data_IF_458800217610
#
_entry.id   IF_458800217610
#
_cell.length_a   1.000
_cell.length_b   1.000
_cell.length_c   1.000
_cell.angle_alpha   90.00
_cell.angle_beta   90.00
_cell.angle_gamma   90.00
#
_symmetry.space_group_name_H-M   'P 1'
#
loop_
_entity.id
_entity.type
_entity.pdbx_description
1 polymer ?
#
# COMPACT_ATOMS: atom_id res chain seq x y z
N UNK A 1 4.22 16.72 21.08
CA UNK A 1 4.79 16.17 20.62
C UNK A 1 6.05 15.86 20.05
N UNK A 2 7.16 15.03 20.43
CA UNK A 2 8.51 14.99 20.20
C UNK A 2 8.63 13.80 18.70
N UNK A 3 7.78 13.01 18.91
CA UNK A 3 8.01 11.60 18.12
C UNK A 3 6.78 10.65 18.45
N UNK A 4 6.54 9.54 17.41
CA UNK A 4 5.50 8.73 17.34
C UNK A 4 6.46 7.45 17.08
N UNK A 5 5.96 6.49 17.28
CA UNK A 5 6.62 5.38 17.33
C UNK A 5 5.47 4.45 16.54
N UNK A 6 5.68 3.88 15.71
CA UNK A 6 5.20 2.81 14.86
C UNK A 6 5.69 1.70 14.53
N UNK A 7 4.83 0.16 15.33
CA UNK A 7 5.23 -0.63 15.71
C UNK A 7 4.20 -1.51 14.68
N UNK A 8 5.31 -2.40 13.76
CA UNK A 8 4.97 -3.59 12.73
C UNK A 8 4.98 -4.46 12.56
N UNK A 9 6.23 -5.37 13.91
CA UNK A 9 6.17 -5.94 13.83
C UNK A 9 6.24 -7.76 13.52
N UNK A 10 4.81 -7.74 12.90
CA UNK A 10 4.24 -8.60 12.38
C UNK A 10 3.67 -8.92 10.87
N UNK A 11 3.17 -7.46 10.61
CA UNK A 11 2.87 -7.12 9.59
C UNK A 11 3.19 -7.16 8.37
N UNK A 12 3.01 -7.03 7.17
CA UNK A 12 4.25 -6.44 5.81
C UNK A 12 4.48 -5.32 5.50
N UNK A 13 5.50 -5.62 4.50
CA UNK A 13 6.01 -3.85 4.53
C UNK A 13 4.83 -3.35 3.91
N UNK A 14 3.94 -3.56 3.09
CA UNK A 14 2.74 -2.46 2.80
C UNK A 14 2.15 -1.38 4.06
N UNK A 15 1.67 -2.54 4.88
CA UNK A 15 1.04 -2.01 6.36
C UNK A 15 2.15 -0.58 6.98
N UNK A 16 3.46 -1.30 6.89
CA UNK A 16 4.44 -0.13 6.96
C UNK A 16 4.45 1.05 6.31
N UNK A 17 4.46 0.72 5.27
CA UNK A 17 4.94 1.94 4.15
C UNK A 17 3.73 2.75 4.22
N UNK A 18 2.32 2.03 4.10
CA UNK A 18 1.28 2.93 4.18
C UNK A 18 0.93 3.91 5.55
N UNK A 19 1.21 3.13 6.94
CA UNK A 19 0.94 4.22 8.13
C UNK A 19 1.82 4.97 7.87
N UNK A 20 3.32 4.79 7.44
CA UNK A 20 4.19 5.66 7.49
C UNK A 20 3.93 7.10 6.89
N UNK A 21 3.21 6.91 5.46
CA UNK A 21 2.73 7.97 4.30
C UNK A 21 1.59 8.62 5.06
N UNK A 22 0.66 7.99 5.67
CA UNK A 22 -0.44 8.73 6.62
C UNK A 22 -0.41 9.61 7.22
N UNK A 23 1.17 9.64 8.37
CA UNK A 23 1.11 9.69 9.94
C UNK A 23 2.12 11.05 8.71
N UNK A 24 3.40 10.66 7.94
CA UNK A 24 4.12 12.02 7.67
C UNK A 24 3.35 12.61 6.80
N UNK A 25 2.11 12.65 5.98
CA UNK A 25 0.86 13.50 5.39
C UNK A 25 0.36 14.45 6.59
N UNK A 26 -0.25 13.62 7.60
CA UNK A 26 -0.21 14.07 9.10
C UNK A 26 0.13 15.46 9.97
N UNK A 27 1.71 15.17 9.91
CA UNK A 27 2.68 15.79 10.24
C UNK A 27 3.24 16.83 9.68
N UNK A 28 2.97 17.10 8.37
CA UNK A 28 3.23 18.13 7.30
C UNK A 28 2.05 18.83 7.36
N UNK A 29 0.52 18.42 7.02
CA UNK A 29 -0.06 19.24 7.11
C UNK A 29 -0.31 20.20 8.36
N UNK A 30 0.22 19.34 9.81
CA UNK A 30 -0.04 20.11 11.08
C UNK A 30 1.30 21.05 10.85
N UNK A 31 2.32 20.75 10.58
CA UNK A 31 3.72 21.57 10.68
C UNK A 31 3.32 23.16 10.11
N UNK A 32 2.55 22.81 8.76
CA UNK A 32 2.71 24.08 7.94
C UNK A 32 1.00 24.71 8.28
N UNK A 33 0.10 24.58 9.22
CA UNK A 33 -1.21 24.95 9.60
C UNK A 33 -2.52 24.45 8.45
N UNK A 34 -2.14 23.67 7.39
CA UNK A 34 -2.88 23.12 6.55
C UNK A 34 -3.83 22.26 6.69
N UNK A 35 -5.22 22.47 6.56
CA UNK A 35 -6.25 21.67 6.93
C UNK A 35 -6.15 20.15 6.25
N UNK A 36 -6.13 19.24 7.12
CA UNK A 36 -5.89 17.74 7.12
C UNK A 36 -7.10 16.97 6.66
N UNK A 37 -7.14 15.93 5.35
CA UNK A 37 -8.22 15.36 5.86
C UNK A 37 -8.08 14.04 6.57
N UNK A 38 -8.73 14.29 7.43
CA UNK A 38 -8.57 12.77 7.86
C UNK A 38 -9.57 11.81 7.36
N UNK A 39 -10.43 11.92 7.24
CA UNK A 39 -11.45 11.25 6.87
C UNK A 39 -10.73 9.87 5.45
N UNK A 40 -9.78 10.97 4.58
CA UNK A 40 -9.67 10.12 3.31
C UNK A 40 -8.10 9.20 4.17
N UNK A 41 -7.86 10.04 4.58
CA UNK A 41 -6.55 8.92 5.47
C UNK A 41 -6.99 8.07 6.57
N UNK A 42 -7.72 8.20 7.03
CA UNK A 42 -8.54 7.21 7.87
C UNK A 42 -9.11 5.98 7.30
N UNK A 43 -9.50 5.49 5.72
CA UNK A 43 -10.09 4.97 5.07
C UNK A 43 -8.97 4.20 4.72
N UNK A 44 -7.59 5.06 4.18
CA UNK A 44 -6.46 4.30 3.74
C UNK A 44 -6.14 3.18 5.04
N UNK A 45 -5.95 4.15 6.45
CA UNK A 45 -5.47 2.83 7.58
C UNK A 45 -6.77 1.92 7.71
N UNK A 46 -8.10 1.94 6.89
CA UNK A 46 -9.07 1.25 7.93
C UNK A 46 -8.86 -0.18 7.13
N UNK A 47 -8.03 0.30 5.55
CA UNK A 47 -7.93 -0.87 4.43
C UNK A 47 -6.89 -1.49 4.49
N UNK A 48 -5.97 -1.25 5.90
CA UNK A 48 -4.98 -2.19 6.98
C UNK A 48 -5.28 -3.36 7.26
N UNK A 49 -4.87 -4.39 7.29
CA UNK A 49 -4.94 -5.89 8.04
C UNK A 49 -5.18 -4.62 9.05
N UNK A 50 -6.08 -4.90 10.22
CA UNK A 50 -6.12 -4.61 11.47
C UNK A 50 -7.36 -4.91 11.99
N UNK A 51 -7.51 -5.11 13.91
CA UNK A 51 -8.62 -5.60 14.51
C UNK A 51 -9.50 -4.26 15.18
N UNK A 52 -9.55 -3.32 14.33
CA UNK A 52 -9.88 -2.41 14.59
C UNK A 52 -8.98 -1.13 15.20
N UNK A 53 -9.26 0.31 14.74
CA UNK A 53 -8.32 1.18 15.41
C UNK A 53 -9.34 1.64 16.83
N UNK A 54 -8.10 2.03 17.61
CA UNK A 54 -8.88 2.44 19.31
C UNK A 54 -7.73 3.39 19.76
N UNK A 55 -8.24 4.38 20.36
CA UNK A 55 -7.52 5.59 21.11
C UNK A 55 -6.72 5.26 22.30
N UNK A 56 -6.90 4.14 22.51
CA UNK A 56 -6.00 3.35 23.61
C UNK A 56 -6.45 4.29 24.81
N UNK A 57 -4.77 4.39 25.49
CA UNK A 57 -5.23 4.88 26.13
C UNK A 57 -4.97 6.85 26.55
N UNK A 58 -4.79 6.85 25.27
CA UNK A 58 -4.56 8.71 24.69
C UNK A 58 -5.88 9.72 25.47
N UNK A 59 -7.03 9.23 25.83
CA UNK A 59 -7.43 9.78 26.77
C UNK A 59 -7.86 8.81 27.73
N UNK A 60 -7.44 9.78 29.36
CA UNK A 60 -7.09 9.48 30.58
C UNK A 60 -8.60 8.33 31.17
N UNK A 61 -10.09 8.39 30.35
CA UNK A 61 -10.84 7.91 30.90
C UNK A 61 -11.52 6.98 29.44
N UNK A 62 -10.91 5.46 29.31
CA UNK A 62 -11.44 4.81 28.20
C UNK A 62 -12.53 4.07 29.01
N UNK A 63 -13.41 3.89 28.47
CA UNK A 63 -14.87 2.66 28.69
C UNK A 63 -14.47 1.53 28.07
N UNK A 64 -14.36 0.72 28.88
CA UNK A 64 -13.95 -1.09 28.24
C UNK A 64 -14.06 -0.88 27.13
N UNK A 65 -15.89 -0.71 26.60
CA UNK A 65 -15.69 -0.78 24.88
C UNK A 65 -14.77 -0.28 23.64
N UNK A 66 -14.16 0.60 24.19
CA UNK A 66 -12.85 1.24 22.94
C UNK A 66 -12.12 -0.17 22.96
N UNK A 67 -11.68 -0.84 23.97
CA UNK A 67 -10.91 -1.80 23.41
C UNK A 67 -11.69 -3.44 23.08
N UNK A 68 -10.74 -3.41 21.72
CA UNK A 68 -11.49 -4.23 20.76
C UNK A 68 -11.20 -5.71 21.19
N UNK A 69 -11.24 -6.51 21.95
CA UNK A 69 -10.99 -7.58 22.77
C UNK A 69 -11.83 -8.56 22.09
N UNK A 70 -12.60 -8.57 21.61
CA UNK A 70 -14.08 -9.36 20.98
C UNK A 70 -13.83 -9.89 19.03
N UNK A 71 -13.14 -9.27 18.59
CA UNK A 71 -12.79 -9.21 16.88
C UNK A 71 -11.30 -10.03 16.88
N UNK A 72 -11.32 -11.13 17.03
CA UNK A 72 -10.10 -11.78 16.98
C UNK A 72 -9.58 -11.93 14.90
N UNK A 73 -10.76 -11.35 14.20
CA UNK A 73 -10.61 -11.64 12.89
C UNK A 73 -9.91 -10.38 12.50
N UNK A 74 -9.06 -10.17 11.72
CA UNK A 74 -8.17 -8.96 10.91
C UNK A 74 -9.39 -8.36 9.45
N UNK A 75 -10.22 -7.49 9.71
CA UNK A 75 -11.43 -7.46 8.41
C UNK A 75 -10.74 -6.98 7.17
N UNK A 76 -11.56 -7.71 6.38
CA UNK A 76 -11.18 -8.00 4.99
C UNK A 76 -10.88 -6.83 4.26
N UNK A 77 -9.98 -6.33 3.75
CA UNK A 77 -10.05 -4.99 2.53
C UNK A 77 -10.13 -5.30 1.38
N UNK A 78 -10.94 -4.34 0.93
CA UNK A 78 -10.92 -4.13 -0.34
C UNK A 78 -9.53 -4.16 -1.49
N UNK A 79 -8.66 -4.24 -0.57
CA UNK A 79 -7.06 -4.26 -1.34
C UNK A 79 -6.21 -5.15 -0.85
N UNK A 80 -5.34 -5.75 -1.86
CA UNK A 80 -4.71 -6.76 -1.87
C UNK A 80 -3.06 -6.57 -1.90
N UNK A 81 -2.30 -6.32 -1.31
CA UNK A 81 -0.97 -6.30 -1.83
C UNK A 81 -0.65 -7.56 -2.75
N UNK A 82 0.12 -7.01 -4.07
CA UNK A 82 0.42 -8.16 -4.89
C UNK A 82 1.84 -8.14 -5.30
N UNK A 83 2.67 -7.02 -5.06
CA UNK A 83 4.30 -6.99 -5.22
C UNK A 83 4.76 -5.92 -4.80
N UNK A 84 6.29 -6.21 -5.24
CA UNK A 84 7.60 -4.93 -4.61
C UNK A 84 7.85 -4.97 -6.47
N UNK A 85 8.17 -3.41 -6.28
CA UNK A 85 9.08 -3.63 -7.70
C UNK A 85 10.35 -3.80 -6.75
N UNK A 86 10.91 -4.14 -8.57
CA UNK A 86 12.49 -4.36 -7.92
C UNK A 86 13.77 -3.72 -9.09
N UNK A 87 13.15 -3.39 -10.17
CA UNK A 87 13.69 -2.44 -10.75
C UNK A 87 12.42 -1.67 -12.21
N UNK A 88 13.42 -0.66 -12.65
CA UNK A 88 12.19 0.42 -13.48
C UNK A 88 13.16 0.17 -14.76
N UNK A 89 12.59 -0.16 -15.85
CA UNK A 89 13.05 0.13 -17.23
C UNK A 89 12.53 1.58 -17.74
N UNK A 90 13.28 2.38 -17.32
CA UNK A 90 12.99 3.71 -18.05
C UNK A 90 12.85 3.73 -19.54
N UNK A 91 12.85 3.09 -20.30
CA UNK A 91 13.76 3.39 -21.80
C UNK A 91 11.96 2.54 -22.23
N UNK A 92 11.65 1.23 -21.71
CA UNK A 92 10.47 0.94 -22.18
C UNK A 92 9.37 1.75 -21.20
N UNK A 93 9.40 2.02 -20.23
CA UNK A 93 8.55 2.19 -19.57
C UNK A 93 7.64 1.10 -18.35
N UNK A 94 8.64 0.17 -17.98
CA UNK A 94 8.01 -0.68 -17.50
C UNK A 94 8.42 -0.61 -16.20
N UNK A 95 8.07 -2.12 -15.25
CA UNK A 95 8.53 -2.31 -14.04
C UNK A 95 8.77 -3.98 -13.56
N UNK A 96 9.93 -4.28 -13.16
CA UNK A 96 9.91 -5.17 -12.84
C UNK A 96 9.45 -5.94 -11.12
N UNK A 97 7.97 -6.57 -11.30
CA UNK A 97 7.41 -6.83 -9.92
C UNK A 97 8.21 -8.33 -9.76
N UNK A 98 8.42 -8.29 -8.20
CA UNK A 98 8.36 -9.39 -7.47
C UNK A 98 7.02 -9.80 -6.85
N UNK A 99 6.33 -10.46 -7.63
CA UNK A 99 5.12 -11.12 -6.82
C UNK A 99 4.51 -11.84 -5.88
N UNK A 100 3.93 -11.17 -5.17
CA UNK A 100 3.67 -11.99 -3.65
C UNK A 100 2.08 -12.17 -3.45
N UNK A 101 1.13 -12.34 -4.31
CA UNK A 101 0.09 -12.30 -4.77
C UNK A 101 -0.66 -12.39 -5.88
N UNK A 102 -1.24 -13.34 -6.39
CA UNK A 102 -1.72 -12.91 -7.71
C UNK A 102 -2.46 -11.66 -8.21
N UNK A 103 -2.06 -11.72 -9.90
CA UNK A 103 -2.93 -10.31 -10.01
C UNK A 103 -2.71 -10.54 -11.49
N UNK A 104 -3.68 -10.02 -12.26
CA UNK A 104 -4.11 -10.15 -14.04
C UNK A 104 -4.60 -9.14 -14.74
N UNK A 105 -4.56 -9.43 -15.97
CA UNK A 105 -4.51 -8.13 -17.05
C UNK A 105 -6.05 -7.49 -17.05
N UNK A 106 -6.23 -6.84 -16.73
CA UNK A 106 -7.32 -5.56 -16.26
C UNK A 106 -7.76 -5.39 -15.14
N UNK A 107 -6.89 -5.69 -14.04
CA UNK A 107 -7.03 -5.31 -12.66
C UNK A 107 -6.64 -4.04 -12.61
N UNK A 108 -7.36 -3.34 -11.64
CA UNK A 108 -6.73 -2.43 -11.15
C UNK A 108 -5.77 -2.09 -9.88
N UNK A 109 -5.02 -1.58 -10.00
CA UNK A 109 -3.68 -2.00 -9.10
C UNK A 109 -3.49 -0.09 -8.76
N UNK A 110 -3.18 0.03 -7.62
CA UNK A 110 -2.18 1.46 -6.55
C UNK A 110 -0.98 1.17 -6.61
N UNK A 111 0.14 1.55 -7.45
CA UNK A 111 1.67 1.77 -7.36
C UNK A 111 1.49 2.79 -6.28
N UNK A 112 2.24 2.06 -4.98
CA UNK A 112 2.78 3.14 -3.89
C UNK A 112 4.43 3.71 -3.81
N UNK A 113 4.32 4.53 -3.93
CA UNK A 113 5.97 5.13 -4.06
C UNK A 113 6.39 6.03 -2.93
N UNK A 114 7.42 6.94 -3.46
CA UNK A 114 7.63 7.56 -2.30
C UNK A 114 7.82 9.20 -3.04
N UNK A 115 7.11 8.90 -4.17
CA UNK A 115 6.99 10.33 -4.62
C UNK A 115 5.67 10.65 -4.79
N UNK A 116 4.54 9.18 -4.29
CA UNK A 116 3.13 9.37 -4.48
C UNK A 116 2.67 8.49 -5.09
N UNK A 117 1.44 8.13 -4.71
CA UNK A 117 0.48 7.08 -5.40
C UNK A 117 -0.29 6.98 -6.74
N UNK A 118 -0.26 6.17 -7.40
CA UNK A 118 -1.35 6.35 -8.51
C UNK A 118 -1.56 5.21 -8.74
N UNK A 119 -3.26 5.28 -9.43
CA UNK A 119 -4.01 4.24 -9.97
C UNK A 119 -3.61 4.29 -11.22
N UNK A 120 -4.02 2.61 -11.72
CA UNK A 120 -3.97 2.37 -13.24
C UNK A 120 -4.17 1.11 -13.43
N UNK A 121 -4.77 0.55 -14.79
CA UNK A 121 -5.29 -1.08 -14.90
C UNK A 121 -3.97 -1.43 -15.41
N UNK A 122 -3.56 -2.85 -15.28
CA UNK A 122 -2.70 -3.32 -15.53
C UNK A 122 -3.16 -4.09 -17.49
N UNK A 123 -2.53 -3.36 -17.86
CA UNK A 123 -2.85 -3.32 -19.24
C UNK A 123 -1.85 -4.30 -20.24
N UNK A 124 -0.86 -5.05 -19.43
CA UNK A 124 -0.35 -6.18 -20.36
C UNK A 124 0.71 -6.77 -18.94
N UNK A 125 1.17 -8.14 -18.70
CA UNK A 125 2.09 -8.65 -18.27
C UNK A 125 2.77 -9.74 -19.21
N UNK A 126 4.23 -9.52 -18.72
CA UNK A 126 5.28 -10.34 -19.00
C UNK A 126 5.73 -11.64 -18.64
N UNK A 127 6.22 -12.49 -18.74
CA UNK A 127 6.71 -13.21 -17.53
C UNK A 127 8.34 -12.96 -17.46
N UNK A 128 9.52 -13.48 -17.00
CA UNK A 128 10.96 -13.50 -17.09
C UNK A 128 11.55 -13.49 -18.27
N UNK A 129 11.03 -14.52 -19.21
CA UNK A 129 11.58 -15.02 -20.65
C UNK A 129 10.32 -13.51 -21.61
N UNK A 130 10.02 -12.61 -21.35
CA UNK A 130 9.33 -11.45 -22.13
C UNK A 130 8.05 -11.82 -22.83
N UNK A 131 7.45 -13.27 -22.42
CA UNK A 131 6.25 -13.95 -22.87
C UNK A 131 5.07 -13.34 -22.44
N UNK A 132 4.17 -12.51 -23.12
CA UNK A 132 2.75 -12.12 -22.36
C UNK A 132 2.35 -13.44 -21.72
N UNK A 133 1.83 -13.21 -20.73
CA UNK A 133 0.91 -13.78 -19.76
C UNK A 133 0.18 -13.27 -19.42
N UNK A 134 -1.58 -13.78 -19.33
CA UNK A 134 -2.72 -13.33 -18.70
C UNK A 134 -2.24 -12.72 -16.98
N UNK A 135 -1.80 -13.15 -16.35
CA UNK A 135 -1.80 -13.46 -14.95
C UNK A 135 -0.68 -13.64 -14.55
N UNK A 136 0.05 -12.99 -13.26
CA UNK A 136 1.14 -12.96 -12.70
C UNK A 136 0.82 -14.31 -11.74
N UNK A 137 1.54 -15.20 -11.75
CA UNK A 137 0.96 -16.64 -10.73
C UNK A 137 0.66 -16.38 -9.11
N UNK A 138 1.80 -15.55 -8.49
CA UNK A 138 1.88 -15.22 -7.33
C UNK A 138 2.77 -15.32 -6.68
N UNK A 139 3.14 -15.70 -5.37
CA UNK A 139 4.95 -15.38 -4.56
C UNK A 139 5.41 -16.32 -5.22
N UNK A 140 7.02 -15.80 -5.06
CA UNK A 140 8.20 -16.52 -5.88
C UNK A 140 8.04 -16.33 -7.19
N UNK A 141 7.47 -15.58 -7.81
CA UNK A 141 7.48 -14.97 -9.48
C UNK A 141 8.08 -13.88 -9.85
N UNK A 142 8.77 -13.67 -10.53
CA UNK A 142 8.68 -12.14 -11.33
C UNK A 142 7.95 -11.71 -12.43
N UNK A 143 7.42 -11.13 -12.95
CA UNK A 143 6.66 -10.30 -14.04
C UNK A 143 7.41 -8.94 -14.03
N UNK A 144 6.78 -8.23 -15.49
CA UNK A 144 6.86 -7.39 -15.90
C UNK A 144 5.79 -6.56 -16.35
N UNK A 145 5.06 -5.42 -16.16
CA UNK A 145 4.39 -4.54 -16.06
C UNK A 145 4.44 -3.56 -16.56
N UNK A 146 3.71 -2.71 -17.91
CA UNK A 146 3.75 -1.07 -18.11
C UNK A 146 3.00 -0.67 -17.01
N UNK A 147 3.98 0.72 -16.55
CA UNK A 147 4.50 1.75 -15.93
C UNK A 147 3.01 2.97 -16.97
N UNK A 148 2.27 3.87 -15.85
CA UNK A 148 1.39 4.55 -17.20
C UNK A 148 2.75 5.97 -17.77
N UNK A 149 2.73 6.40 -18.17
CA UNK A 149 3.80 7.34 -18.89
C UNK A 149 3.72 8.77 -17.68
N UNK A 150 4.84 9.22 -17.82
CA UNK A 150 4.99 10.05 -16.52
C UNK A 150 4.91 9.55 -15.20
N UNK A 151 5.39 8.34 -14.77
CA UNK A 151 5.61 7.76 -13.20
C UNK A 151 6.53 8.24 -12.49
N UNK A 152 6.38 9.13 -11.60
CA UNK A 152 7.63 9.20 -10.94
C UNK A 152 7.44 8.54 -9.75
N UNK A 153 8.49 7.32 -9.59
CA UNK A 153 8.57 6.37 -8.53
C UNK A 153 9.70 6.69 -7.30
N UNK A 154 10.05 8.41 -7.46
CA UNK A 154 11.14 8.67 -6.47
C UNK A 154 12.16 7.33 -6.38
N UNK A 155 12.63 6.80 -5.17
CA UNK A 155 12.90 5.68 -4.91
C UNK A 155 12.95 4.16 -4.77
N UNK A 156 12.28 3.89 -6.53
CA UNK A 156 11.66 2.50 -6.75
C UNK A 156 12.10 1.24 -6.04
N UNK A 157 12.97 1.50 -5.23
CA UNK A 157 13.00 0.10 -3.95
C UNK A 157 12.09 0.38 -2.92
N UNK A 158 11.45 0.94 -2.56
CA UNK A 158 10.68 1.54 -1.70
C UNK A 158 8.92 1.52 -2.53
N UNK A 159 9.13 0.90 -4.09
CA UNK A 159 7.31 1.53 -4.18
C UNK A 159 7.05 -0.27 -4.94
N UNK A 160 5.71 -0.25 -4.26
CA UNK A 160 4.92 -1.40 -4.26
C UNK A 160 3.82 -1.49 -5.04
N UNK A 161 3.12 -2.97 -4.96
CA UNK A 161 1.58 -2.50 -6.11
C UNK A 161 0.95 -3.21 -5.39
N UNK A 162 -0.67 -2.21 -4.90
CA UNK A 162 -1.35 -2.99 -4.55
C UNK A 162 -2.77 -3.08 -5.52
N UNK A 163 -3.59 -4.33 -5.22
CA UNK A 163 -5.08 -4.60 -6.14
C UNK A 163 -5.77 -3.89 -5.70
N UNK A 164 -7.01 -3.03 -6.31
CA UNK A 164 -8.02 -3.37 -6.05
C UNK A 164 -9.29 -4.69 -5.83
N UNK A 165 -9.50 -4.81 -5.13
CA UNK A 165 -10.58 -6.03 -4.99
C UNK A 165 -12.16 -5.33 -5.07
N UNK A 166 -12.68 -5.48 -5.89
CA UNK A 166 -13.67 -4.45 -6.59
C UNK A 166 -14.59 -5.40 -5.69
#
# INVERSE_FOLDING_TARGET
MHSLKIEGRTKSHYYVARTAQVYRAAIDAAASGVDFNDKEYMAQLDHLANRGYTEGFYRRHVPQDYQNYTNGISSNTNQQFVGEVREVDTDRGWALIEVKNRFETGDTVELISTAGNQRFAVEAIENKDGISVAAAPGSGHFVRIPLPEASDLGDPRYAMLMRHIG
#
